data_IF_976825719579
#
_entry.id   IF_976825719579
#
_cell.length_a   1.000
_cell.length_b   1.000
_cell.length_c   1.000
_cell.angle_alpha   90.00
_cell.angle_beta   90.00
_cell.angle_gamma   90.00
#
_symmetry.space_group_name_H-M   'P 1'
#
loop_
_entity.id
_entity.type
_entity.pdbx_description
1 polymer ?
#
# COMPACT_ATOMS: atom_id res chain seq x y z
N UNK A 1 -0.44 30.47 2.24
CA UNK A 1 -0.63 29.54 3.52
C UNK A 1 -1.52 29.27 3.45
N UNK A 2 -1.79 27.53 3.00
CA UNK A 2 -2.96 26.72 3.20
C UNK A 2 -2.69 26.16 4.13
N UNK A 3 -3.11 26.58 5.66
CA UNK A 3 -3.49 25.93 7.14
C UNK A 3 -4.09 24.34 6.31
N UNK A 4 -3.46 23.50 6.19
CA UNK A 4 -4.10 21.49 6.20
C UNK A 4 -4.91 21.52 7.84
N UNK A 5 -5.89 21.40 7.61
CA UNK A 5 -6.59 21.30 8.89
C UNK A 5 -6.35 19.60 9.12
N UNK A 6 -5.51 19.65 10.62
CA UNK A 6 -5.10 18.14 10.98
C UNK A 6 -6.93 17.60 10.58
N UNK A 7 -7.12 16.16 10.43
CA UNK A 7 -7.89 15.82 10.97
C UNK A 7 -8.54 15.20 12.09
N UNK A 8 -9.79 15.11 12.78
CA UNK A 8 -10.52 14.63 13.83
C UNK A 8 -10.27 13.47 14.03
N UNK A 9 -9.12 12.94 14.10
CA UNK A 9 -8.85 11.32 14.13
C UNK A 9 -10.24 10.66 15.39
N UNK A 10 -10.20 9.58 15.63
CA UNK A 10 -10.77 9.22 16.88
C UNK A 10 -9.60 8.71 17.71
N UNK A 11 -9.68 9.07 19.00
CA UNK A 11 -8.40 8.94 19.97
C UNK A 11 -8.51 7.84 21.05
N UNK A 12 -9.61 7.22 21.11
CA UNK A 12 -9.87 5.98 22.26
C UNK A 12 -8.98 4.68 22.15
N UNK A 13 -8.96 4.58 20.85
CA UNK A 13 -7.94 3.23 20.72
C UNK A 13 -6.92 3.73 21.35
N UNK A 14 -6.00 2.14 21.68
CA UNK A 14 -4.54 2.25 22.37
C UNK A 14 -3.71 2.61 21.12
N UNK A 15 -2.32 3.03 21.43
CA UNK A 15 -1.28 3.07 20.71
C UNK A 15 -1.03 1.64 20.39
N UNK A 16 -0.88 1.27 19.15
CA UNK A 16 -0.43 0.15 18.26
C UNK A 16 0.90 -0.07 18.85
N UNK A 17 1.36 -0.97 19.66
CA UNK A 17 2.84 -1.42 20.62
C UNK A 17 3.94 -1.57 19.48
N UNK A 18 5.04 -1.03 19.16
CA UNK A 18 6.02 -1.13 18.36
C UNK A 18 6.76 -2.46 18.43
N UNK A 19 6.68 -2.68 19.29
CA UNK A 19 8.08 -4.28 20.08
C UNK A 19 7.58 -5.47 18.95
N UNK A 20 6.12 -5.82 18.62
CA UNK A 20 6.39 -7.19 17.54
C UNK A 20 6.28 -6.67 16.68
N UNK A 21 6.95 -5.47 16.06
CA UNK A 21 7.09 -5.13 14.46
C UNK A 21 8.72 -4.86 14.53
N UNK A 22 9.60 -5.05 15.57
CA UNK A 22 11.23 -4.38 15.72
C UNK A 22 11.89 -5.29 14.72
N UNK A 23 10.97 -6.50 14.62
CA UNK A 23 12.65 -7.62 13.73
C UNK A 23 12.03 -7.00 12.02
N UNK A 24 10.52 -6.65 11.38
CA UNK A 24 10.67 -6.35 10.51
C UNK A 24 11.16 -4.92 10.27
N UNK A 25 10.95 -3.59 11.20
CA UNK A 25 11.83 -2.43 11.24
C UNK A 25 13.05 -2.39 10.89
N UNK A 26 13.90 -3.35 11.84
CA UNK A 26 15.36 -4.00 11.15
C UNK A 26 15.67 -4.11 10.46
N UNK A 27 14.82 -5.23 9.66
CA UNK A 27 15.21 -5.78 8.62
C UNK A 27 15.11 -4.54 7.19
N UNK A 28 14.10 -3.55 7.20
CA UNK A 28 13.60 -2.55 6.57
C UNK A 28 15.27 -1.64 6.71
N UNK A 29 15.44 -1.42 7.84
CA UNK A 29 16.85 -0.47 8.01
C UNK A 29 17.96 -1.30 7.32
N UNK A 30 18.42 -2.52 7.84
CA UNK A 30 19.37 -3.59 7.06
C UNK A 30 19.19 -3.68 5.27
N UNK A 31 18.17 -3.44 4.75
CA UNK A 31 18.03 -3.51 3.69
C UNK A 31 18.62 -2.09 2.80
N UNK A 32 17.73 -1.21 3.23
CA UNK A 32 18.48 0.28 2.78
C UNK A 32 20.35 0.56 3.16
N UNK A 33 20.45 -0.11 3.94
CA UNK A 33 21.87 -0.09 4.57
C UNK A 33 22.73 -1.30 3.55
N UNK A 34 22.09 -2.27 2.69
CA UNK A 34 22.90 -3.19 2.13
C UNK A 34 22.70 -2.53 0.55
N UNK A 35 21.14 -1.43 0.43
CA UNK A 35 21.20 -1.58 -1.23
C UNK A 35 20.36 0.06 -1.09
N UNK A 36 21.83 0.64 -0.68
CA UNK A 36 21.50 2.43 -0.81
C UNK A 36 21.18 3.18 -2.06
N UNK A 37 21.47 2.72 -3.12
CA UNK A 37 20.95 3.23 -4.29
C UNK A 37 19.59 2.90 -4.93
N UNK A 38 19.30 1.29 -4.00
CA UNK A 38 17.66 1.35 -4.65
C UNK A 38 16.70 1.29 -3.59
N UNK A 39 17.13 1.20 -2.43
CA UNK A 39 16.42 2.13 -1.06
C UNK A 39 16.56 3.11 -0.36
N UNK A 40 15.19 3.67 0.20
CA UNK A 40 15.56 4.92 1.34
C UNK A 40 14.87 4.87 1.92
N UNK A 41 15.31 4.95 3.64
CA UNK A 41 13.81 5.09 4.53
C UNK A 41 13.41 6.77 4.16
N UNK A 42 12.15 6.62 4.90
CA UNK A 42 11.76 7.78 4.69
C UNK A 42 11.47 8.23 6.44
N UNK A 43 12.16 9.44 6.28
CA UNK A 43 12.53 10.12 7.79
C UNK A 43 10.95 9.89 8.91
N UNK A 44 11.52 9.16 10.08
CA UNK A 44 10.46 9.36 11.03
C UNK A 44 9.60 10.45 11.30
N UNK A 45 8.51 10.94 12.21
CA UNK A 45 7.41 11.85 12.61
C UNK A 45 8.64 12.91 13.15
N UNK A 46 9.63 12.34 14.38
CA UNK A 46 10.10 12.88 15.41
C UNK A 46 11.86 12.55 14.24
N UNK A 47 12.39 13.72 14.22
CA UNK A 47 13.95 13.83 14.03
C UNK A 47 14.83 13.23 15.33
N UNK A 48 16.42 13.15 14.74
CA UNK A 48 17.17 12.89 15.84
C UNK A 48 17.24 14.05 16.99
N UNK A 49 16.92 15.35 17.04
CA UNK A 49 16.58 16.35 18.08
C UNK A 49 15.81 16.11 18.18
N UNK A 50 14.34 15.67 18.00
CA UNK A 50 13.09 15.56 18.96
C UNK A 50 12.09 16.81 18.23
N UNK A 51 12.54 16.60 17.60
CA UNK A 51 11.38 17.80 16.62
C UNK A 51 10.48 16.98 15.38
N UNK A 52 9.12 17.33 15.52
CA UNK A 52 8.38 16.71 15.36
C UNK A 52 8.03 17.59 13.34
N UNK A 53 7.88 16.66 12.21
CA UNK A 53 7.25 16.87 10.96
C UNK A 53 5.81 18.27 11.67
N UNK A 54 5.45 19.38 11.53
CA UNK A 54 3.98 19.77 11.65
C UNK A 54 3.24 19.45 10.63
N UNK A 55 3.49 18.53 8.92
CA UNK A 55 2.86 18.09 7.92
C UNK A 55 1.80 17.14 8.08
N UNK A 56 2.43 15.77 8.74
CA UNK A 56 1.81 14.90 9.40
C UNK A 56 1.07 14.95 10.12
N UNK A 57 0.08 14.26 9.80
CA UNK A 57 -1.00 13.77 10.51
C UNK A 57 -1.96 12.30 10.58
N UNK A 58 -0.88 11.68 11.28
CA UNK A 58 -1.56 9.93 11.25
C UNK A 58 -2.19 10.11 12.47
N UNK A 59 -3.30 8.28 12.41
CA UNK A 59 -4.00 8.20 13.38
C UNK A 59 -3.03 8.40 14.80
N UNK A 60 -3.55 8.61 16.39
CA UNK A 60 -2.93 8.61 17.55
C UNK A 60 -2.51 7.33 17.61
N UNK A 61 -3.25 5.97 17.32
CA UNK A 61 -2.70 4.86 17.69
C UNK A 61 -1.37 4.32 16.69
N UNK A 62 -1.32 5.58 15.58
CA UNK A 62 0.41 4.78 15.05
C UNK A 62 1.32 5.87 15.51
N UNK A 63 1.51 6.04 16.61
CA UNK A 63 2.30 7.75 17.27
C UNK A 63 3.56 6.37 17.10
N UNK A 64 3.64 5.47 17.98
CA UNK A 64 4.60 5.03 18.13
C UNK A 64 5.45 4.26 17.14
N UNK A 65 4.48 3.37 15.93
CA UNK A 65 5.59 3.63 14.86
C UNK A 65 5.95 4.38 14.00
N UNK A 66 5.66 5.53 14.25
CA UNK A 66 5.55 6.58 13.24
C UNK A 66 7.13 7.87 13.69
N UNK A 67 6.97 7.51 14.74
CA UNK A 67 7.87 8.45 15.44
C UNK A 67 9.36 7.42 15.54
N UNK A 68 9.52 5.97 14.54
CA UNK A 68 10.56 5.18 14.54
C UNK A 68 10.68 4.68 13.63
N UNK A 69 9.72 4.86 12.42
CA UNK A 69 9.36 4.53 10.97
C UNK A 69 8.81 5.40 10.05
N UNK A 70 9.20 6.40 9.22
CA UNK A 70 8.10 6.92 8.71
C UNK A 70 7.94 6.37 7.25
N UNK A 71 8.47 5.14 7.00
CA UNK A 71 8.22 4.64 5.56
C UNK A 71 9.41 4.19 4.59
N UNK A 72 9.16 3.57 3.34
CA UNK A 72 10.37 3.09 2.91
C UNK A 72 10.11 3.34 1.08
N UNK A 73 10.96 4.24 0.43
CA UNK A 73 11.39 4.45 -0.98
C UNK A 73 11.91 3.48 -1.90
N UNK A 74 11.08 3.12 -2.45
CA UNK A 74 12.09 1.98 -3.57
C UNK A 74 12.54 3.30 -4.98
N UNK A 75 13.27 3.43 -5.45
CA UNK A 75 14.23 3.94 -6.19
C UNK A 75 13.23 5.85 -6.53
N UNK A 76 13.09 6.00 -5.36
CA UNK A 76 11.50 6.87 -6.05
C UNK A 76 10.23 7.02 -6.50
N UNK A 77 10.37 5.85 -6.64
CA UNK A 77 8.75 5.03 -7.45
C UNK A 77 7.53 4.56 -6.73
N UNK A 78 8.17 3.46 -5.72
CA UNK A 78 7.11 2.79 -5.04
C UNK A 78 7.26 3.54 -3.82
N UNK A 79 6.74 3.90 -3.19
CA UNK A 79 6.47 4.65 -2.08
C UNK A 79 5.38 3.93 -0.75
N UNK A 80 5.93 3.03 0.40
CA UNK A 80 5.16 3.09 1.12
C UNK A 80 5.51 3.94 2.35
N UNK A 81 4.09 5.16 2.72
CA UNK A 81 4.48 5.96 3.57
C UNK A 81 3.31 5.64 4.81
N UNK A 82 4.30 6.03 5.87
CA UNK A 82 3.44 6.25 6.97
C UNK A 82 2.78 7.41 7.56
N UNK A 83 3.56 8.47 7.14
CA UNK A 83 3.68 9.88 7.45
C UNK A 83 3.41 10.81 5.70
N UNK A 84 1.85 10.19 5.49
CA UNK A 84 1.11 11.37 4.51
C UNK A 84 1.10 13.04 4.99
N UNK A 85 1.58 13.31 4.22
CA UNK A 85 1.46 14.91 4.75
C UNK A 85 0.23 15.50 3.98
N UNK A 86 -0.06 14.95 2.49
CA UNK A 86 -1.64 15.18 1.81
C UNK A 86 -2.34 14.53 1.58
N UNK A 87 -3.52 14.48 2.14
CA UNK A 87 -4.71 13.86 1.46
C UNK A 87 -5.59 14.23 0.63
N UNK A 88 -5.95 13.62 -0.75
CA UNK A 88 -6.84 13.24 -1.68
C UNK A 88 -8.09 12.32 -0.97
N UNK A 89 -9.00 13.26 -1.06
CA UNK A 89 -10.06 12.16 -0.90
C UNK A 89 -11.07 12.28 -2.14
N UNK A 90 -10.37 12.27 -3.75
CA UNK A 90 -10.34 11.99 -4.57
C UNK A 90 -9.76 11.20 -5.77
N UNK A 91 -10.19 10.44 -6.24
CA UNK A 91 -9.90 8.90 -7.27
C UNK A 91 -10.07 7.59 -6.52
N UNK A 92 -9.56 6.72 -6.14
CA UNK A 92 -9.67 5.31 -5.83
C UNK A 92 -10.22 5.46 -4.51
N UNK A 93 -10.39 6.87 -3.78
CA UNK A 93 -10.89 7.07 -2.41
C UNK A 93 -12.63 7.33 -2.60
N UNK A 94 -12.69 7.43 -3.99
CA UNK A 94 -14.42 8.03 -4.08
C UNK A 94 -16.15 6.92 -3.20
N UNK A 95 -15.35 6.43 -3.19
CA UNK A 95 -16.54 5.16 -2.57
C UNK A 95 -15.97 5.13 -1.22
N UNK A 96 -14.84 5.05 -0.70
CA UNK A 96 -14.85 4.86 0.86
C UNK A 96 -15.65 5.87 1.66
N UNK A 97 -16.19 5.86 3.05
CA UNK A 97 -16.76 6.32 4.12
C UNK A 97 -15.59 7.51 4.50
N UNK A 98 -16.11 8.23 5.89
CA UNK A 98 -15.49 8.99 6.65
C UNK A 98 -14.03 8.98 5.85
N UNK A 99 -13.20 10.27 5.62
CA UNK A 99 -11.23 9.84 5.56
C UNK A 99 -11.14 9.81 7.50
N UNK A 100 -11.52 9.79 7.99
CA UNK A 100 -11.15 8.95 9.49
C UNK A 100 -11.20 7.65 10.05
N UNK A 101 -12.00 7.30 8.77
CA UNK A 101 -12.00 5.56 8.99
C UNK A 101 -10.79 4.78 8.05
N UNK A 102 -9.77 5.05 7.50
CA UNK A 102 -9.09 5.06 6.37
C UNK A 102 -7.82 6.07 6.72
N UNK A 103 -6.63 5.18 6.26
CA UNK A 103 -5.07 5.74 6.16
C UNK A 103 -4.25 5.47 4.84
N UNK A 104 -4.18 6.39 4.24
CA UNK A 104 -3.32 5.86 2.81
C UNK A 104 -1.84 5.32 3.48
N UNK A 105 -1.91 4.20 2.84
CA UNK A 105 0.22 3.50 3.06
C UNK A 105 0.68 3.62 1.63
N UNK A 106 -0.03 3.42 0.52
CA UNK A 106 0.71 3.35 -1.06
C UNK A 106 -0.53 3.96 -2.21
N UNK A 107 -0.01 5.35 -2.04
CA UNK A 107 -0.68 6.04 -3.47
C UNK A 107 -0.05 6.09 -4.80
N UNK A 108 -1.25 5.81 -5.80
CA UNK A 108 -1.23 5.97 -7.23
C UNK A 108 -2.11 6.47 -7.63
N UNK A 109 -2.12 6.94 -9.05
CA UNK A 109 -3.29 7.95 -9.96
C UNK A 109 -4.18 7.44 -9.50
N UNK A 110 -4.64 5.72 -9.88
CA UNK A 110 -6.02 5.21 -10.27
C UNK A 110 -6.08 3.74 -9.42
N UNK A 111 -5.15 4.22 -7.93
CA UNK A 111 -4.81 2.44 -7.37
C UNK A 111 -4.63 3.26 -6.12
N UNK A 112 -4.78 2.56 -4.70
CA UNK A 112 -4.44 2.62 -3.51
C UNK A 112 -3.79 1.45 -2.68
N UNK A 113 -2.94 1.47 -1.46
CA UNK A 113 -3.37 0.77 -0.47
C UNK A 113 -3.81 1.44 0.79
N UNK A 114 -4.86 1.04 1.60
CA UNK A 114 -5.16 1.88 2.76
C UNK A 114 -5.02 0.65 3.95
N UNK A 115 -5.53 1.24 5.24
CA UNK A 115 -4.81 0.68 6.37
C UNK A 115 -6.76 1.37 6.81
N UNK A 116 -7.24 0.45 7.05
CA UNK A 116 -8.84 0.96 7.95
C UNK A 116 -8.84 0.89 9.22
N UNK A 117 -9.49 2.30 9.87
CA UNK A 117 -9.27 2.66 11.04
C UNK A 117 -10.84 2.33 11.37
N UNK A 118 -10.71 1.88 12.59
CA UNK A 118 -12.21 1.62 13.26
C UNK A 118 -13.16 3.27 14.04
N UNK A 119 -14.05 3.01 14.64
CA UNK A 119 -14.47 4.29 15.22
C UNK A 119 -14.00 4.56 16.63
N UNK A 120 -12.86 3.73 17.22
CA UNK A 120 -12.36 3.89 18.02
C UNK A 120 -10.91 4.61 17.78
N UNK A 121 -10.38 4.56 16.67
CA UNK A 121 -9.29 4.88 16.07
C UNK A 121 -8.65 3.48 16.07
N UNK A 122 -8.79 2.29 16.06
CA UNK A 122 -7.93 0.76 16.37
C UNK A 122 -7.73 1.02 14.63
N UNK A 123 -6.33 0.35 14.20
CA UNK A 123 -5.96 0.20 12.80
C UNK A 123 -6.22 -1.23 12.58
N UNK A 124 -6.98 -1.31 11.42
CA UNK A 124 -7.38 -2.86 11.30
C UNK A 124 -6.83 -3.14 9.91
N UNK A 125 -7.51 -4.01 9.33
CA UNK A 125 -6.98 -4.59 7.86
C UNK A 125 -6.45 -3.84 6.91
N UNK A 126 -5.53 -3.97 5.69
CA UNK A 126 -5.02 -3.06 4.91
C UNK A 126 -5.98 -4.12 3.84
N UNK A 127 -6.41 -3.35 2.51
CA UNK A 127 -6.66 -3.44 1.30
C UNK A 127 -6.08 -2.26 0.22
N UNK A 128 -6.04 -2.84 -0.77
CA UNK A 128 -5.41 -2.38 -1.84
C UNK A 128 -7.04 -2.12 -2.63
N UNK A 129 -7.13 -1.06 -3.28
CA UNK A 129 -7.87 -0.51 -3.94
C UNK A 129 -7.62 -0.73 -5.24
N UNK A 130 -8.26 -1.49 -6.36
CA UNK A 130 -7.84 -1.36 -8.03
C UNK A 130 -8.38 -0.19 -8.58
N UNK A 131 -8.12 -0.26 -10.08
CA UNK A 131 -8.71 0.85 -10.65
C UNK A 131 -10.15 0.51 -10.73
N UNK A 132 -10.56 -0.45 -10.82
CA UNK A 132 -12.20 -1.04 -11.05
C UNK A 132 -12.81 -0.80 -9.81
N UNK A 133 -11.88 0.00 -8.96
CA UNK A 133 -12.52 0.32 -7.33
C UNK A 133 -13.34 -1.15 -6.58
N UNK A 134 -12.47 -2.04 -6.73
CA UNK A 134 -12.19 -3.09 -6.50
C UNK A 134 -11.45 -3.62 -5.13
N UNK A 135 -11.85 -4.28 -3.77
CA UNK A 135 -11.10 -3.67 -2.58
C UNK A 135 -11.03 -5.36 -2.43
N UNK A 136 -8.70 -5.21 -2.11
CA UNK A 136 -8.21 -6.87 -2.26
C UNK A 136 -7.90 -6.68 -0.76
N UNK A 137 -8.07 -7.86 -0.03
CA UNK A 137 -7.40 -7.71 1.44
C UNK A 137 -5.76 -8.24 1.30
N UNK A 138 -5.32 -7.03 1.72
CA UNK A 138 -3.79 -7.20 1.81
C UNK A 138 -3.27 -7.77 2.37
N UNK A 139 -3.55 -7.48 3.41
CA UNK A 139 -3.05 -8.21 5.01
C UNK A 139 -4.25 -7.90 5.88
N UNK A 140 -4.35 -8.79 6.93
CA UNK A 140 -5.51 -8.87 8.23
C UNK A 140 -4.89 -7.71 9.53
N UNK A 141 -3.47 -6.99 9.30
CA UNK A 141 -3.17 -5.96 10.03
C UNK A 141 -1.83 -5.30 9.33
N UNK A 142 -1.79 -3.81 10.17
CA UNK A 142 -0.23 -3.40 9.53
C UNK A 142 0.65 -4.26 9.31
N UNK A 143 0.72 -5.19 10.45
CA UNK A 143 2.22 -5.84 11.05
C UNK A 143 2.40 -6.92 9.85
N UNK A 144 0.93 -7.98 9.60
CA UNK A 144 1.11 -8.36 8.52
C UNK A 144 1.68 -8.02 6.99
N UNK A 145 1.00 -6.83 7.16
CA UNK A 145 1.21 -5.93 5.36
C UNK A 145 3.00 -5.91 5.71
N UNK A 146 3.58 -4.97 6.49
CA UNK A 146 4.84 -4.39 6.57
C UNK A 146 5.86 -6.02 6.45
N UNK A 147 5.45 -6.71 6.63
CA UNK A 147 6.32 -8.60 6.52
C UNK A 147 5.94 -8.86 5.15
N UNK A 148 5.10 -8.76 4.25
CA UNK A 148 4.51 -9.02 3.37
C UNK A 148 5.05 -8.56 2.38
N UNK A 149 5.32 -6.50 2.38
CA UNK A 149 5.96 -5.78 2.16
C UNK A 149 7.53 -6.18 1.72
N UNK A 150 8.13 -6.53 3.30
CA UNK A 150 9.11 -6.88 3.50
C UNK A 150 10.18 -7.94 2.60
N UNK A 151 9.17 -8.97 2.50
CA UNK A 151 9.34 -10.04 1.73
C UNK A 151 9.55 -9.76 0.09
N UNK A 152 8.49 -8.94 -0.22
CA UNK A 152 8.32 -8.41 -1.92
C UNK A 152 9.25 -7.46 -1.97
N UNK A 153 9.94 -6.68 -1.22
CA UNK A 153 11.19 -5.64 -1.63
C UNK A 153 12.31 -6.56 -1.55
N UNK A 154 12.45 -7.71 -1.03
CA UNK A 154 13.68 -8.40 -0.64
C UNK A 154 13.90 -9.60 -1.97
N UNK A 155 12.84 -9.70 -2.75
CA UNK A 155 12.42 -10.85 -4.10
C UNK A 155 12.88 -9.66 -5.08
N UNK A 156 12.48 -8.35 -4.30
CA UNK A 156 12.77 -7.12 -5.80
C UNK A 156 14.36 -7.07 -6.24
N UNK A 157 14.86 -6.86 -5.35
CA UNK A 157 16.41 -6.52 -4.69
C UNK A 157 17.13 -7.59 -5.17
N UNK A 158 16.89 -8.95 -4.57
CA UNK A 158 17.54 -10.08 -5.05
C UNK A 158 17.49 -10.31 -6.87
N UNK A 159 16.26 -9.72 -7.06
CA UNK A 159 15.78 -9.44 -8.78
C UNK A 159 16.48 -8.55 -9.89
N UNK A 160 16.73 -7.36 -9.01
CA UNK A 160 17.39 -6.58 -9.51
C UNK A 160 19.14 -7.25 -9.50
N UNK A 161 19.68 -7.74 -8.61
CA UNK A 161 21.11 -7.96 -8.64
C UNK A 161 21.33 -8.99 -9.38
N UNK A 162 20.28 -10.25 -9.78
CA UNK A 162 20.52 -10.69 -10.67
C UNK A 162 20.57 -10.23 -12.26
N UNK A 163 20.00 -9.40 -12.34
CA UNK A 163 19.67 -8.37 -13.79
C UNK A 163 21.11 -8.28 -13.96
N UNK A 164 21.37 -7.45 -12.96
CA UNK A 164 22.68 -6.37 -13.27
C UNK A 164 24.11 -7.75 -13.77
N UNK A 165 23.85 -8.75 -12.42
CA UNK A 165 24.91 -9.63 -12.77
C UNK A 165 24.99 -10.35 -14.31
N UNK A 166 23.57 -10.64 -14.79
CA UNK A 166 23.38 -11.07 -16.15
C UNK A 166 23.77 -10.18 -16.88
N UNK A 167 23.62 -9.10 -16.77
CA UNK A 167 24.13 -7.80 -18.22
C UNK A 167 25.60 -8.03 -17.99
N UNK A 168 26.14 -7.98 -16.68
CA UNK A 168 27.92 -7.72 -16.88
C UNK A 168 28.58 -8.76 -17.02
N UNK A 169 27.58 -9.82 -17.28
CA UNK A 169 28.57 -11.53 -17.64
C UNK A 169 28.43 -11.65 -19.34
N UNK A 170 27.00 -11.08 -19.71
CA UNK A 170 26.91 -11.09 -21.59
C UNK A 170 27.31 -10.01 -22.27
N UNK A 171 27.96 -8.56 -21.65
CA UNK A 171 28.86 -7.99 -22.10
C UNK A 171 30.45 -8.29 -21.89
N UNK A 172 30.51 -9.78 -21.93
CA UNK A 172 31.97 -10.42 -21.96
C UNK A 172 32.17 -10.92 -23.00
N UNK A 173 31.45 -11.76 -23.85
CA UNK A 173 31.59 -12.11 -24.80
C UNK A 173 31.58 -11.98 -26.37
N UNK A 174 31.32 -10.63 -26.56
CA UNK A 174 31.42 -10.14 -27.90
C UNK A 174 33.07 -9.35 -28.28
N UNK A 175 33.93 -10.06 -28.04
CA UNK A 175 35.33 -9.89 -27.98
C UNK A 175 35.91 -10.42 -29.02
N UNK A 176 35.86 -10.79 -30.22
CA UNK A 176 36.82 -10.99 -31.02
C UNK A 176 36.43 -9.98 -32.69
N UNK A 177 37.71 -9.42 -32.42
CA UNK A 177 38.52 -8.71 -34.25
C UNK A 177 38.32 -6.68 -34.36
N UNK A 178 39.08 -6.61 -33.46
CA UNK A 178 39.53 -5.01 -34.16
C UNK A 178 40.61 -4.44 -33.66
N UNK A 179 41.79 -4.70 -33.82
CA UNK A 179 43.04 -4.34 -33.66
C UNK A 179 43.18 -2.58 -34.52
N UNK A 180 43.47 -1.97 -33.18
CA UNK A 180 43.96 -0.07 -33.89
C UNK A 180 44.09 0.64 -32.60
N UNK A 181 45.54 0.80 -32.52
CA UNK A 181 46.13 1.87 -31.29
C UNK A 181 45.88 3.27 -31.30
N UNK A 182 45.12 3.85 -30.61
CA UNK A 182 45.27 5.40 -30.06
C UNK A 182 45.04 5.73 -28.86
N UNK A 183 45.71 6.74 -28.23
CA UNK A 183 45.44 7.02 -26.76
C UNK A 183 45.07 8.10 -27.02
N UNK A 184 44.19 8.57 -25.75
CA UNK A 184 43.44 9.55 -25.67
C UNK A 184 42.66 9.67 -24.17
N UNK A 185 42.72 10.29 -23.42
CA UNK A 185 42.26 10.84 -22.07
C UNK A 185 40.90 11.21 -22.08
N UNK A 186 39.61 10.63 -21.26
CA UNK A 186 38.78 11.33 -20.31
C UNK A 186 37.70 10.27 -19.65
N UNK A 187 37.45 10.90 -18.44
CA UNK A 187 36.39 10.52 -17.69
C UNK A 187 35.91 9.52 -17.16
N UNK A 188 36.07 8.95 -15.71
CA UNK A 188 35.01 8.16 -15.20
C UNK A 188 33.90 9.39 -14.43
N UNK A 189 32.74 9.02 -14.58
CA UNK A 189 31.98 7.89 -14.59
C UNK A 189 30.37 7.78 -14.89
N UNK A 190 30.42 7.19 -16.39
CA UNK A 190 29.30 7.07 -17.03
C UNK A 190 29.23 5.96 -17.61
N UNK A 191 28.39 4.78 -16.81
CA UNK A 191 28.60 3.29 -17.25
C UNK A 191 27.34 2.86 -16.14
N UNK A 192 26.35 2.59 -16.83
CA UNK A 192 25.58 2.18 -17.95
C UNK A 192 24.94 3.10 -18.71
N UNK A 193 24.68 3.22 -19.91
CA UNK A 193 23.16 3.68 -21.03
C UNK A 193 22.92 1.71 -21.34
N UNK A 194 21.97 1.86 -20.93
CA UNK A 194 21.43 0.23 -21.17
C UNK A 194 21.56 0.51 -22.60
N UNK A 195 21.55 -0.65 -23.37
CA UNK A 195 20.82 -0.84 -25.07
C UNK A 195 19.41 -0.44 -25.22
N UNK A 196 19.28 0.84 -26.35
CA UNK A 196 18.07 1.57 -26.87
C UNK A 196 16.90 0.27 -26.58
N UNK A 197 15.80 0.57 -25.60
CA UNK A 197 15.04 -0.11 -25.09
C UNK A 197 14.57 -1.12 -24.08
N UNK A 198 16.29 -1.54 -23.12
CA UNK A 198 16.21 -2.16 -21.87
C UNK A 198 15.56 -1.66 -21.05
N UNK A 199 15.09 -1.91 -19.79
CA UNK A 199 14.15 -0.98 -19.05
C UNK A 199 15.42 -0.53 -17.99
N UNK A 200 15.12 0.76 -17.91
CA UNK A 200 16.39 1.32 -16.69
C UNK A 200 15.71 0.34 -15.24
N UNK A 201 17.09 0.22 -14.52
CA UNK A 201 17.00 -0.70 -12.96
C UNK A 201 15.76 0.15 -12.23
N UNK A 202 15.43 1.42 -12.41
CA UNK A 202 13.98 2.07 -11.58
C UNK A 202 12.84 1.31 -11.90
N UNK A 203 12.81 1.28 -13.92
CA UNK A 203 11.75 0.48 -14.33
C UNK A 203 11.33 -1.30 -13.53
N UNK A 204 12.43 -1.58 -13.37
CA UNK A 204 12.34 -3.05 -13.37
C UNK A 204 11.93 -3.65 -11.79
N UNK A 205 12.75 -2.08 -10.89
CA UNK A 205 12.79 -2.16 -9.69
C UNK A 205 10.75 -2.16 -9.40
N UNK A 206 10.02 -1.53 -10.18
CA UNK A 206 8.65 -1.64 -10.67
C UNK A 206 8.03 -2.34 -10.51
N UNK A 207 8.34 -3.04 -11.80
CA UNK A 207 7.74 -3.94 -12.64
C UNK A 207 7.96 -5.43 -11.50
N UNK A 208 9.22 -5.30 -10.90
CA UNK A 208 9.41 -6.49 -9.78
C UNK A 208 8.48 -6.31 -8.82
N UNK A 209 8.60 -5.73 -8.29
CA UNK A 209 7.87 -4.82 -7.11
C UNK A 209 5.92 -5.08 -7.16
N UNK A 210 5.52 -4.93 -8.32
CA UNK A 210 4.27 -5.34 -9.21
C UNK A 210 3.84 -6.84 -9.06
N UNK A 211 4.89 -7.49 -9.66
CA UNK A 211 5.15 -9.25 -9.64
C UNK A 211 5.20 -9.82 -8.75
N UNK A 212 5.74 -9.02 -7.33
CA UNK A 212 6.10 -9.51 -5.69
C UNK A 212 5.06 -9.61 -5.44
N UNK A 213 4.02 -8.31 -5.61
CA UNK A 213 3.31 -8.08 -4.49
C UNK A 213 1.94 -6.91 -5.12
N UNK A 214 2.16 -5.80 -5.80
CA UNK A 214 0.99 -5.14 -5.84
C UNK A 214 0.11 -5.27 -7.01
N UNK A 215 0.90 -6.74 -7.63
CA UNK A 215 -0.06 -7.55 -8.68
C UNK A 215 -1.63 -7.73 -8.08
N UNK A 216 -1.00 -8.50 -7.24
CA UNK A 216 -1.92 -9.26 -6.33
C UNK A 216 -3.07 -8.29 -5.30
N UNK A 217 -2.42 -7.44 -4.86
CA UNK A 217 -3.54 -6.54 -3.89
C UNK A 217 -3.81 -5.04 -4.63
N UNK A 218 -3.23 -5.01 -6.05
CA UNK A 218 -4.19 -3.75 -6.59
C UNK A 218 -5.16 -4.35 -7.75
N UNK A 219 -5.27 -6.04 -7.59
CA UNK A 219 -6.82 -6.22 -8.44
C UNK A 219 -5.59 -6.33 -9.97
N UNK A 220 -4.69 -6.64 -10.35
CA UNK A 220 -3.99 -6.55 -11.27
C UNK A 220 -4.04 -7.45 -11.84
N UNK A 221 -4.12 -8.66 -11.42
CA UNK A 221 -4.47 -10.22 -11.71
C UNK A 221 -5.32 -10.35 -12.18
N UNK A 222 -5.95 -11.29 -13.30
CA UNK A 222 -7.13 -12.01 -13.83
C UNK A 222 -8.37 -12.26 -12.27
N UNK A 223 -9.58 -11.96 -12.73
CA UNK A 223 -10.43 -12.08 -11.69
C UNK A 223 -10.43 -13.88 -11.63
N UNK A 224 -10.28 -14.59 -12.63
CA UNK A 224 -10.04 -15.96 -12.29
C UNK A 224 -9.16 -16.70 -11.04
N UNK A 225 -8.44 -15.61 -11.07
CA UNK A 225 -6.91 -15.76 -10.00
C UNK A 225 -7.17 -15.48 -8.68
N UNK A 226 -8.17 -14.60 -8.33
CA UNK A 226 -9.13 -13.98 -7.01
C UNK A 226 -9.85 -14.34 -6.71
N UNK A 227 -9.98 -15.02 -5.39
CA UNK A 227 -10.99 -15.22 -4.75
C UNK A 227 -11.98 -13.92 -4.35
N UNK A 228 -13.24 -13.86 -5.07
CA UNK A 228 -14.28 -12.92 -5.41
C UNK A 228 -15.11 -13.45 -3.74
N UNK A 229 -15.37 -12.39 -3.00
CA UNK A 229 -16.20 -12.72 -1.62
C UNK A 229 -17.40 -11.78 -2.48
N UNK A 230 -18.87 -12.64 -2.36
CA UNK A 230 -19.76 -11.56 -2.90
C UNK A 230 -20.26 -10.87 -1.88
N UNK A 231 -20.77 -9.97 -2.45
CA UNK A 231 -21.83 -8.39 -1.01
C UNK A 231 -22.96 -9.51 -1.15
N UNK A 232 -23.60 -9.74 -0.27
CA UNK A 232 -25.20 -10.75 0.38
C UNK A 232 -25.85 -9.10 1.09
N UNK A 233 -27.30 -9.48 0.87
CA UNK A 233 -27.81 -8.89 1.60
C UNK A 233 -28.08 -8.75 3.19
N UNK A 234 -28.18 -7.53 4.05
CA UNK A 234 -28.44 -8.18 5.50
C UNK A 234 -29.17 -8.72 5.76
N UNK A 235 -30.39 -9.33 5.69
CA UNK A 235 -31.21 -10.40 5.56
C UNK A 235 -30.66 -11.85 5.39
N UNK A 236 -29.64 -11.75 4.84
CA UNK A 236 -29.16 -13.18 4.17
C UNK A 236 -27.44 -13.24 4.52
N UNK A 237 -26.90 -12.61 5.32
CA UNK A 237 -26.24 -12.40 5.93
C UNK A 237 -25.42 -12.92 6.91
N UNK A 238 -26.19 -13.23 7.49
CA UNK A 238 -26.49 -13.48 9.24
C UNK A 238 -25.95 -12.48 10.07
N UNK A 239 -25.57 -11.16 10.06
CA UNK A 239 -25.58 -10.44 10.71
C UNK A 239 -26.70 -9.66 11.00
N UNK A 240 -26.32 -9.20 12.83
CA UNK A 240 -27.14 -8.22 13.24
C UNK A 240 -27.56 -6.96 12.93
N UNK A 241 -28.50 -6.13 12.60
CA UNK A 241 -28.57 -5.10 12.19
C UNK A 241 -28.05 -4.01 13.66
N UNK A 242 -27.70 -4.55 14.05
CA UNK A 242 -26.79 -3.46 15.51
C UNK A 242 -25.38 -3.74 15.36
N UNK A 243 -25.08 -5.08 14.61
CA UNK A 243 -23.60 -5.22 14.62
C UNK A 243 -22.70 -4.51 12.90
N UNK A 244 -24.14 -3.89 12.46
CA UNK A 244 -23.30 -3.10 11.46
C UNK A 244 -23.48 -1.48 11.04
N UNK A 245 -22.77 -0.87 10.35
CA UNK A 245 -22.70 0.24 10.21
C UNK A 245 -24.54 0.58 10.14
N UNK A 246 -25.25 2.28 10.80
CA UNK A 246 -25.90 2.78 9.67
C UNK A 246 -26.46 2.38 8.66
N UNK A 247 -27.84 2.40 8.23
CA UNK A 247 -27.93 2.16 6.83
C UNK A 247 -27.31 0.87 5.73
N UNK A 248 -26.58 0.45 6.17
CA UNK A 248 -26.17 -1.29 5.82
C UNK A 248 -27.01 -1.92 4.95
N UNK A 249 -26.67 -1.73 3.35
CA UNK A 249 -27.83 -2.56 2.62
C UNK A 249 -27.23 -3.67 2.22
N UNK A 250 -25.83 -3.70 1.94
CA UNK A 250 -25.18 -5.48 1.46
C UNK A 250 -23.77 -5.35 2.33
N UNK A 251 -23.17 -6.46 2.94
CA UNK A 251 -22.15 -7.04 3.75
C UNK A 251 -21.71 -8.16 2.60
N UNK A 252 -19.94 -7.72 2.61
CA UNK A 252 -18.92 -8.79 2.41
C UNK A 252 -18.12 -9.18 3.68
N UNK A 253 -18.17 -10.40 4.43
CA UNK A 253 -17.32 -11.02 5.24
C UNK A 253 -16.01 -11.70 4.96
N UNK A 254 -15.01 -10.95 5.48
CA UNK A 254 -13.77 -11.31 5.14
C UNK A 254 -13.21 -11.94 6.05
N UNK A 255 -13.82 -12.49 7.26
CA UNK A 255 -13.05 -13.10 8.39
C UNK A 255 -12.47 -14.62 8.38
N UNK A 256 -13.34 -14.89 7.63
CA UNK A 256 -12.90 -16.79 7.07
C UNK A 256 -12.42 -17.13 6.00
N UNK A 257 -11.94 -15.69 5.36
CA UNK A 257 -11.14 -16.21 4.04
C UNK A 257 -9.60 -15.65 3.86
N UNK A 258 -8.83 -16.45 2.63
CA UNK A 258 -7.45 -15.73 3.32
C UNK A 258 -7.28 -14.38 2.74
N UNK A 259 -5.73 -14.40 2.64
CA UNK A 259 -5.17 -13.06 1.68
C UNK A 259 -5.47 -13.06 0.86
N UNK A 260 -6.06 -11.89 -0.29
CA UNK A 260 -6.27 -11.82 -1.85
C UNK A 260 -7.44 -11.87 -1.98
N UNK A 261 -8.35 -12.06 -1.11
CA UNK A 261 -9.62 -12.30 -1.26
C UNK A 261 -10.04 -10.86 -2.08
N UNK A 262 -10.61 -10.55 -2.59
CA UNK A 262 -11.61 -9.26 -3.38
C UNK A 262 -13.24 -8.99 -3.27
N UNK A 263 -13.60 -8.18 -2.79
CA UNK A 263 -15.12 -7.41 -3.36
C UNK A 263 -15.02 -6.60 -3.90
N UNK A 264 -16.07 -6.62 -4.75
CA UNK A 264 -16.09 -6.40 -6.12
C UNK A 264 -17.87 -5.17 -6.07
N UNK A 265 -17.23 -3.99 -5.64
CA UNK A 265 -18.67 -2.81 -5.34
C UNK A 265 -19.88 -3.05 -6.62
N UNK A 266 -18.70 -2.66 -7.62
CA UNK A 266 -19.83 -2.64 -8.68
C UNK A 266 -20.72 -3.69 -9.37
N UNK A 267 -20.25 -5.34 -8.83
CA UNK A 267 -21.16 -6.12 -9.34
C UNK A 267 -22.13 -6.63 -8.03
N UNK A 268 -22.28 -5.61 -6.87
CA UNK A 268 -23.34 -6.03 -5.91
C UNK A 268 -24.58 -5.64 -6.58
N UNK A 269 -25.53 -6.35 -5.93
CA UNK A 269 -27.34 -6.23 -6.28
C UNK A 269 -27.71 -5.04 -5.29
N UNK A 270 -27.55 -3.77 -5.41
CA UNK A 270 -27.66 -3.11 -4.67
C UNK A 270 -28.75 -1.65 -4.72
N UNK A 271 -29.99 -2.01 -4.24
CA UNK A 271 -30.80 -0.74 -4.53
C UNK A 271 -30.93 0.52 -4.94
N UNK A 272 -30.11 0.80 -5.50
CA UNK A 272 -29.36 2.29 -6.17
C UNK A 272 -28.18 2.32 -7.37
N UNK A 273 -27.53 3.32 -7.20
CA UNK A 273 -26.45 3.71 -8.10
C UNK A 273 -25.60 3.38 -7.25
N UNK A 274 -24.62 2.37 -7.23
CA UNK A 274 -23.12 1.77 -6.45
C UNK A 274 -22.41 3.49 -6.46
N UNK A 275 -22.07 4.13 -6.84
CA UNK A 275 -21.57 5.31 -7.10
C UNK A 275 -21.82 6.52 -6.09
N UNK A 276 -23.51 6.07 -5.69
CA UNK A 276 -23.83 7.09 -4.53
C UNK A 276 -24.04 5.98 -3.06
N UNK A 277 -23.94 5.21 -2.86
CA UNK A 277 -23.55 4.51 -2.01
C UNK A 277 -22.22 4.74 -1.64
N UNK A 278 -21.56 4.28 -0.30
CA UNK A 278 -20.25 4.59 0.85
C UNK A 278 -19.72 3.29 1.27
N UNK A 279 -18.62 3.09 1.46
CA UNK A 279 -18.19 1.76 2.15
C UNK A 279 -17.78 1.97 3.44
N UNK A 280 -18.10 1.33 4.10
CA UNK A 280 -17.74 1.20 5.32
C UNK A 280 -17.19 -0.07 5.91
N UNK A 281 -16.26 0.12 7.00
CA UNK A 281 -15.60 -0.96 7.46
C UNK A 281 -16.13 -1.64 8.97
N UNK A 282 -15.86 -2.52 9.19
CA UNK A 282 -16.15 -2.76 10.67
C UNK A 282 -15.73 -4.50 11.22
N UNK A 283 -15.45 -4.43 12.39
CA UNK A 283 -14.78 -5.60 12.82
C UNK A 283 -13.66 -5.76 12.58
N UNK A 284 -12.61 -4.75 12.98
CA UNK A 284 -11.18 -4.84 12.33
C UNK A 284 -11.08 -4.18 11.13
N UNK A 285 -12.03 -4.16 10.44
CA UNK A 285 -11.82 -3.86 9.16
C UNK A 285 -12.11 -5.14 8.16
N UNK A 286 -12.62 -6.50 9.03
CA UNK A 286 -12.37 -7.41 8.01
C UNK A 286 -14.16 -7.75 7.41
N UNK A 287 -15.11 -6.69 7.52
CA UNK A 287 -16.31 -7.16 7.27
C UNK A 287 -16.43 -5.49 6.71
N UNK A 288 -16.60 -5.39 5.07
CA UNK A 288 -16.72 -4.37 4.03
C UNK A 288 -18.63 -4.46 4.19
N UNK A 289 -18.87 -3.24 4.24
CA UNK A 289 -20.72 -2.42 4.46
C UNK A 289 -20.86 -1.70 3.04
N UNK A 290 -21.97 -1.60 2.34
CA UNK A 290 -22.38 -1.02 1.43
C UNK A 290 -23.10 0.04 2.46
N UNK A 291 -23.08 0.88 1.94
CA UNK A 291 -24.01 2.36 2.94
C UNK A 291 -24.31 3.01 2.14
N UNK A 292 -25.84 2.85 2.36
CA UNK A 292 -26.69 3.92 1.36
C UNK A 292 -27.23 5.02 2.38
N UNK A 293 -26.75 5.91 1.89
CA UNK A 293 -27.07 6.96 2.58
C UNK A 293 -28.64 7.79 2.91
N UNK A 294 -29.15 7.30 1.62
CA UNK A 294 -30.69 8.01 2.14
C UNK A 294 -31.77 6.92 2.89
N UNK A 295 -31.20 5.93 2.55
CA UNK A 295 -31.98 4.40 3.24
C UNK A 295 -32.34 4.62 4.97
N UNK A 296 -31.05 5.72 5.77
CA UNK A 296 -31.10 6.31 6.99
C UNK A 296 -32.16 7.29 7.56
N UNK A 297 -32.89 8.21 6.80
CA UNK A 297 -33.64 9.03 7.22
C UNK A 297 -34.83 8.79 6.85
N UNK A 298 -35.61 7.35 6.89
CA UNK A 298 -37.08 6.89 6.99
C UNK A 298 -37.22 6.66 8.56
#
# INVERSE_FOLDING_TARGET
>A
MSTRSRLPWPDAAPVLPVEPLRGVLEAFSSLALRHPEDVTLLPPLVDEDGNADEFADPPPALEQIVEEFGGIEVRGRVRLNLLTDDRTDLGPYTLLGDPTTFYPLIEGDDVAVILTIDEDGAPGAVYGIGEDLSLTLAARSLGHFLERYLHALTETLEGLDAEAERASAGAGDSGEAGNGAGAGNTAASDRSAAPDGAPTRAESAVELMKAHMLSSILGLLPEEERAAVPFESVADSGFEADDLPEGTVAVADLRDVDGDASVHVMDADLPGDPLECRIAFSHGGLVVSIVDEEAGEE
#
